data_IF_753882554861
#
_entry.id   IF_753882554861
#
_cell.length_a   1.000
_cell.length_b   1.000
_cell.length_c   1.000
_cell.angle_alpha   90.00
_cell.angle_beta   90.00
_cell.angle_gamma   90.00
#
_symmetry.space_group_name_H-M   'P 1'
#
loop_
_entity.id
_entity.type
_entity.pdbx_description
1 polymer ?
#
# COMPACT_ATOMS: atom_id res chain seq x y z
N UNK A 1 8.80 -24.71 -4.77
CA UNK A 1 8.88 -24.33 -3.15
C UNK A 1 9.67 -22.68 -3.39
N UNK A 2 10.91 -22.47 -3.54
CA UNK A 2 11.19 -21.06 -3.61
C UNK A 2 10.99 -20.25 -4.18
N UNK A 3 9.94 -20.30 -5.50
CA UNK A 3 9.41 -18.84 -6.11
C UNK A 3 7.92 -19.26 -5.83
N UNK A 4 7.67 -19.83 -4.98
CA UNK A 4 5.77 -19.52 -4.22
C UNK A 4 6.52 -18.47 -2.37
N UNK A 5 7.54 -19.03 -2.48
CA UNK A 5 8.53 -17.78 -1.22
C UNK A 5 8.51 -16.57 -1.65
N UNK A 6 9.32 -16.41 -2.99
CA UNK A 6 9.58 -15.67 -3.68
C UNK A 6 8.67 -14.54 -3.77
N UNK A 7 7.12 -15.37 -4.07
CA UNK A 7 5.96 -14.46 -4.21
C UNK A 7 5.09 -13.97 -3.21
N UNK A 8 5.37 -14.73 -2.11
CA UNK A 8 4.57 -14.28 -1.00
C UNK A 8 5.72 -13.01 -0.19
N UNK A 9 6.76 -13.25 -0.25
CA UNK A 9 8.16 -12.43 -0.07
C UNK A 9 7.96 -11.02 -0.64
N UNK A 10 7.32 -10.70 -2.08
CA UNK A 10 7.44 -9.44 -2.56
C UNK A 10 5.65 -8.93 -1.67
N UNK A 11 4.67 -9.86 -2.37
CA UNK A 11 3.31 -9.52 -2.18
C UNK A 11 3.61 -8.87 -0.55
N UNK A 12 3.89 -9.60 0.34
CA UNK A 12 4.15 -8.98 1.97
C UNK A 12 5.09 -7.82 2.09
N UNK A 13 6.12 -7.35 1.32
CA UNK A 13 6.64 -6.08 1.20
C UNK A 13 5.89 -4.93 0.51
N UNK A 14 4.92 -5.76 -0.43
CA UNK A 14 4.10 -4.69 -1.21
C UNK A 14 3.26 -3.67 -0.65
N UNK A 15 2.85 -5.09 0.46
CA UNK A 15 1.54 -4.67 1.12
C UNK A 15 2.09 -3.86 2.90
N UNK A 16 2.84 -4.43 2.85
CA UNK A 16 3.70 -3.76 3.92
C UNK A 16 4.21 -1.88 3.42
N UNK A 17 4.61 -2.11 2.19
CA UNK A 17 4.34 -0.35 1.95
C UNK A 17 3.02 0.03 1.71
N UNK A 18 2.18 -0.02 1.50
CA UNK A 18 1.18 0.49 1.28
C UNK A 18 0.29 0.66 2.76
N UNK A 19 0.84 -0.05 4.00
CA UNK A 19 0.57 -0.20 4.96
C UNK A 19 1.64 1.32 5.85
N UNK A 20 2.30 1.43 5.54
CA UNK A 20 3.63 2.50 6.06
C UNK A 20 2.96 3.36 5.26
N UNK A 21 2.59 4.00 4.16
CA UNK A 21 2.35 4.74 3.37
C UNK A 21 0.71 5.53 4.28
N UNK A 22 -0.12 4.39 4.28
CA UNK A 22 -0.89 4.93 5.21
C UNK A 22 -0.98 5.00 6.46
N UNK A 23 -0.13 4.17 7.45
CA UNK A 23 0.30 4.69 8.60
C UNK A 23 1.07 6.42 8.84
N UNK A 24 1.63 6.44 7.58
CA UNK A 24 2.41 8.12 7.58
C UNK A 24 1.16 8.76 7.23
N UNK A 25 -0.02 9.34 6.55
CA UNK A 25 -1.22 9.28 6.48
C UNK A 25 -1.65 10.30 8.01
N UNK A 26 -1.83 8.64 8.16
CA UNK A 26 -3.10 8.57 9.59
C UNK A 26 -1.88 9.37 11.12
N UNK A 27 -0.73 9.27 10.94
CA UNK A 27 0.13 9.61 11.84
C UNK A 27 0.26 11.24 11.71
N UNK A 28 0.30 11.86 10.32
CA UNK A 28 0.39 13.14 10.00
C UNK A 28 -0.97 13.94 10.62
N UNK A 29 -1.85 13.16 9.87
CA UNK A 29 -3.25 13.75 10.92
C UNK A 29 -3.77 13.72 12.04
N UNK A 30 -3.25 12.36 12.68
CA UNK A 30 -3.09 12.42 14.21
C UNK A 30 -2.18 13.33 15.12
N UNK A 31 -1.11 13.99 14.97
CA UNK A 31 0.05 14.69 14.98
C UNK A 31 -0.32 15.56 16.17
N UNK A 32 -0.33 15.68 17.68
CA UNK A 32 -0.43 16.55 18.01
C UNK A 32 0.96 18.12 17.65
N UNK A 33 0.33 18.81 17.37
CA UNK A 33 1.24 19.95 16.78
C UNK A 33 2.00 20.62 17.81
N UNK A 34 1.73 21.05 18.89
CA UNK A 34 2.04 21.00 20.29
C UNK A 34 2.99 20.20 21.09
N UNK A 35 2.86 19.06 20.65
CA UNK A 35 4.21 18.21 21.38
C UNK A 35 4.94 18.03 20.52
N UNK A 36 5.13 18.46 19.45
CA UNK A 36 5.95 18.67 18.39
C UNK A 36 6.77 19.42 18.35
N UNK A 37 6.22 20.47 18.53
CA UNK A 37 6.83 22.29 19.00
C UNK A 37 7.60 22.03 20.29
N UNK A 38 7.15 21.27 21.43
CA UNK A 38 8.04 21.05 22.56
C UNK A 38 9.09 20.49 21.68
N UNK A 39 9.00 19.24 21.90
CA UNK A 39 10.35 17.76 20.81
C UNK A 39 11.31 18.93 20.04
N UNK A 40 11.04 20.13 19.10
CA UNK A 40 11.58 20.82 18.72
C UNK A 40 12.31 21.70 18.84
N UNK A 41 11.99 22.44 20.46
CA UNK A 41 12.19 23.65 21.62
C UNK A 41 13.35 22.51 22.63
N UNK A 42 13.20 21.38 22.64
CA UNK A 42 13.80 20.35 23.41
C UNK A 42 15.40 19.94 22.96
N UNK A 43 15.43 20.70 21.19
CA UNK A 43 16.36 19.96 20.57
C UNK A 43 16.20 19.02 19.40
N UNK A 44 15.11 17.96 19.87
CA UNK A 44 14.91 17.26 18.87
C UNK A 44 15.16 17.90 17.32
N UNK A 45 16.39 17.51 16.38
CA UNK A 45 16.53 17.87 15.11
C UNK A 45 15.63 17.08 14.16
N UNK A 46 14.97 16.17 14.37
CA UNK A 46 13.57 15.49 13.76
C UNK A 46 12.81 16.67 13.84
N UNK A 47 12.05 16.84 14.80
CA UNK A 47 11.20 17.38 15.25
C UNK A 47 10.94 18.87 14.30
N UNK A 48 11.81 19.38 14.50
CA UNK A 48 12.61 21.15 13.81
C UNK A 48 11.76 20.89 12.32
N UNK A 49 12.53 19.63 11.63
CA UNK A 49 12.07 19.37 10.52
C UNK A 49 11.00 19.07 10.22
N UNK A 50 10.52 18.57 11.07
CA UNK A 50 8.55 17.83 10.81
C UNK A 50 7.58 19.36 10.64
N UNK A 51 7.85 19.60 12.06
CA UNK A 51 6.99 21.01 12.23
C UNK A 51 6.96 21.98 11.40
N UNK A 52 7.73 22.53 10.37
CA UNK A 52 7.12 23.66 9.49
C UNK A 52 6.47 22.58 8.71
N UNK A 53 6.09 21.35 8.64
CA UNK A 53 5.51 20.72 7.30
C UNK A 53 3.96 20.19 7.98
N UNK A 54 4.56 20.00 9.27
CA UNK A 54 2.76 19.83 9.96
C UNK A 54 2.41 21.20 10.46
N UNK A 55 3.03 22.42 10.74
CA UNK A 55 1.79 23.46 10.51
C UNK A 55 1.58 24.16 9.71
N UNK A 56 1.59 23.98 8.61
CA UNK A 56 1.28 24.40 7.11
C UNK A 56 0.35 23.61 6.45
N UNK A 57 -0.80 23.72 6.60
CA UNK A 57 -1.82 23.16 6.09
C UNK A 57 -1.35 22.26 4.96
N UNK A 58 -1.17 23.42 3.49
CA UNK A 58 -0.70 23.21 2.23
C UNK A 58 0.36 22.16 2.03
N UNK A 59 1.24 22.52 2.89
CA UNK A 59 2.94 21.23 3.14
C UNK A 59 2.18 19.83 3.46
N UNK A 60 0.99 19.85 4.30
CA UNK A 60 0.65 18.27 4.70
C UNK A 60 -0.27 17.96 3.96
N UNK A 61 -1.09 18.80 3.20
CA UNK A 61 -2.20 18.63 2.31
C UNK A 61 -1.46 18.03 0.68
N UNK A 62 -0.15 18.19 0.59
CA UNK A 62 0.80 18.11 -0.49
C UNK A 62 1.75 16.47 -0.27
N UNK A 63 2.39 16.32 1.48
CA UNK A 63 2.70 15.45 1.90
C UNK A 63 1.49 13.55 1.84
N UNK A 64 0.61 14.10 2.37
CA UNK A 64 -0.89 13.40 2.03
C UNK A 64 -1.24 13.19 0.40
N UNK A 65 -0.91 14.13 -0.59
CA UNK A 65 -0.97 13.54 -1.68
C UNK A 65 -0.05 13.11 -2.54
N UNK A 66 1.42 13.15 -1.93
CA UNK A 66 2.14 12.22 -2.26
C UNK A 66 2.24 10.79 -1.96
N UNK A 67 1.95 10.62 -0.56
CA UNK A 67 1.64 9.85 -0.36
C UNK A 67 0.68 8.61 -1.07
N UNK A 68 -0.74 9.48 -1.38
CA UNK A 68 -1.73 8.66 -1.85
C UNK A 68 -0.90 8.39 -3.25
N UNK A 69 -0.05 9.08 -4.35
CA UNK A 69 0.56 8.69 -5.24
C UNK A 69 1.67 7.41 -5.16
N UNK A 70 2.28 7.27 -4.21
CA UNK A 70 3.07 5.91 -3.66
C UNK A 70 2.55 4.98 -3.29
N UNK A 71 0.69 5.47 -3.10
CA UNK A 71 0.42 3.94 -2.73
C UNK A 71 -0.83 3.24 -4.13
N UNK A 72 -1.04 4.57 -5.08
CA UNK A 72 -1.32 3.90 -6.25
C UNK A 72 -0.28 3.32 -6.94
N UNK A 73 0.90 3.87 -7.06
CA UNK A 73 2.01 3.29 -7.65
C UNK A 73 2.65 1.81 -7.29
N UNK A 74 2.39 1.84 -5.43
CA UNK A 74 2.71 0.39 -5.55
C UNK A 74 1.25 -0.77 -5.35
N UNK A 75 0.17 0.13 -5.87
CA UNK A 75 -1.20 -1.01 -5.92
C UNK A 75 -0.97 -1.59 -7.06
N UNK A 76 -0.84 -1.10 -8.25
CA UNK A 76 -0.33 -0.98 -9.57
C UNK A 76 0.13 -2.34 -10.09
N UNK A 77 1.44 -2.19 -8.97
CA UNK A 77 2.49 -2.95 -9.15
C UNK A 77 2.57 -4.14 -8.60
N UNK A 78 1.74 -3.83 -7.45
CA UNK A 78 1.37 -5.45 -6.83
C UNK A 78 -0.03 -6.15 -7.53
N UNK A 79 -0.75 -4.85 -7.78
CA UNK A 79 -1.68 -5.74 -9.32
C UNK A 79 -1.57 -6.40 -10.38
N UNK A 80 -0.61 -6.02 -11.05
CA UNK A 80 -0.01 -6.44 -12.07
C UNK A 80 1.30 -7.84 -11.93
N UNK A 81 1.87 -7.51 -10.36
CA UNK A 81 2.74 -8.80 -9.89
C UNK A 81 1.55 -9.62 -9.81
N UNK A 82 0.27 -9.82 -9.36
CA UNK A 82 -0.98 -10.51 -8.97
C UNK A 82 -1.51 -11.32 -9.79
N UNK A 83 -1.38 -10.41 -10.81
CA UNK A 83 -2.38 -10.98 -12.28
C UNK A 83 -1.26 -12.22 -12.73
N UNK A 84 0.07 -11.84 -12.64
CA UNK A 84 0.67 -12.87 -13.41
C UNK A 84 1.06 -13.98 -12.61
N UNK A 85 1.20 -14.16 -11.16
CA UNK A 85 1.94 -14.78 -10.14
C UNK A 85 0.63 -15.28 -9.68
N UNK A 86 -0.31 -14.61 -9.05
CA UNK A 86 -1.58 -15.47 -8.00
C UNK A 86 -2.58 -15.56 -9.08
N UNK A 87 -3.19 -15.23 -10.11
CA UNK A 87 -4.44 -15.35 -10.79
C UNK A 87 -4.53 -16.52 -11.01
N UNK A 88 -2.80 -17.44 -11.85
CA UNK A 88 -3.13 -18.67 -12.06
C UNK A 88 -3.50 -19.82 -11.09
N UNK A 89 -2.84 -19.13 -10.04
CA UNK A 89 -3.05 -20.23 -8.24
C UNK A 89 -4.70 -19.89 -8.04
N UNK A 90 -5.32 -18.83 -8.41
CA UNK A 90 -6.45 -18.93 -7.69
C UNK A 90 -7.53 -19.34 -8.64
N UNK A 91 -7.63 -19.25 -9.97
CA UNK A 91 -7.92 -19.69 -11.61
C UNK A 91 -8.82 -20.92 -11.35
N UNK A 92 -7.91 -21.92 -11.17
CA UNK A 92 -8.12 -23.57 -10.89
C UNK A 92 -9.84 -23.68 -9.77
N UNK A 93 -9.12 -23.00 -8.70
CA UNK A 93 -9.60 -22.80 -7.73
C UNK A 93 -10.85 -21.90 -8.16
N UNK A 94 -11.49 -20.92 -8.51
CA UNK A 94 -12.74 -20.44 -9.04
C UNK A 94 -13.19 -21.45 -9.98
N UNK A 95 -12.79 -21.85 -10.85
CA UNK A 95 -13.05 -23.39 -12.06
C UNK A 95 -14.05 -24.52 -11.12
N UNK A 96 -13.79 -24.42 -9.96
CA UNK A 96 -14.13 -25.61 -9.00
C UNK A 96 -15.88 -25.07 -8.37
N UNK A 97 -15.59 -24.12 -8.09
CA UNK A 97 -17.23 -23.40 -7.67
C UNK A 97 -18.29 -23.43 -8.32
N UNK A 98 -19.37 -23.84 -8.14
CA UNK A 98 -20.64 -24.81 -8.88
C UNK A 98 -21.34 -23.57 -9.65
N UNK A 99 -20.93 -22.32 -9.69
CA UNK A 99 -21.22 -21.20 -10.90
C UNK A 99 -21.14 -21.47 -12.81
N UNK A 100 -20.43 -23.15 -12.72
CA UNK A 100 -20.59 -23.10 -14.62
C UNK A 100 -19.47 -23.01 -14.75
N UNK A 101 -18.37 -22.09 -14.72
CA UNK A 101 -17.57 -21.52 -15.21
C UNK A 101 -16.86 -21.98 -16.16
N UNK A 102 -16.16 -21.90 -17.74
CA UNK A 102 -15.28 -22.48 -18.34
C UNK A 102 -14.05 -21.90 -17.88
N UNK A 103 -12.97 -22.83 -18.22
CA UNK A 103 -11.82 -22.30 -17.66
C UNK A 103 -11.45 -21.02 -18.15
N UNK A 104 -11.66 -20.62 -19.52
CA UNK A 104 -11.40 -19.46 -20.52
C UNK A 104 -11.94 -18.26 -19.03
N UNK A 105 -13.55 -18.29 -18.64
CA UNK A 105 -14.14 -17.22 -18.05
C UNK A 105 -13.16 -17.46 -16.34
N UNK A 106 -13.07 -18.63 -16.10
CA UNK A 106 -12.71 -18.57 -14.84
C UNK A 106 -11.13 -17.75 -14.39
N UNK A 107 -9.98 -18.31 -15.97
CA UNK A 107 -9.01 -17.38 -15.81
C UNK A 107 -9.38 -15.98 -15.96
N UNK A 108 -10.16 -15.41 -16.51
CA UNK A 108 -10.49 -13.91 -16.64
C UNK A 108 -10.79 -13.43 -15.82
N UNK A 109 -11.82 -14.18 -14.67
CA UNK A 109 -12.68 -13.92 -13.48
C UNK A 109 -11.52 -13.48 -12.16
N UNK A 110 -10.43 -14.83 -12.28
CA UNK A 110 -9.34 -14.46 -11.18
C UNK A 110 -8.01 -13.20 -11.79
N UNK A 111 -7.97 -13.07 -13.09
CA UNK A 111 -7.45 -12.02 -13.40
C UNK A 111 -7.56 -10.55 -13.04
N UNK A 112 -8.96 -9.89 -13.52
CA UNK A 112 -9.35 -9.00 -13.39
C UNK A 112 -9.97 -8.92 -12.00
N UNK A 113 -9.72 -10.12 -10.85
CA UNK A 113 -10.40 -9.97 -9.71
C UNK A 113 -8.90 -9.40 -8.75
N UNK A 114 -7.76 -9.65 -9.54
CA UNK A 114 -6.69 -8.95 -8.87
C UNK A 114 -6.09 -7.78 -9.15
N UNK A 115 -6.28 -7.24 -9.74
CA UNK A 115 -5.83 -5.86 -10.41
C UNK A 115 -7.08 -4.89 -10.00
#
# INVERSE_FOLDING_TARGET
MVTALLILLIVSLMVFLNALYVAGEFSAVSARKTRIVQLAEEGNGLAKRLLPVLQDPHKLDNYIAASQVGITLSSIVLGIYGEQQIAPLIAPLIARLPFGLDSSAAGTVAATGIA
#
